data_IF_234567619913
#
_entry.id   IF_234567619913
#
_cell.length_a   1.000
_cell.length_b   1.000
_cell.length_c   1.000
_cell.angle_alpha   90.00
_cell.angle_beta   90.00
_cell.angle_gamma   90.00
#
_symmetry.space_group_name_H-M   'P 1'
#
loop_
_entity.id
_entity.type
_entity.pdbx_description
1 polymer ?
#
# COMPACT_ATOMS: atom_id res chain seq x y z
N UNK A 1 -11.56 53.94 -27.60
CA UNK A 1 -10.29 54.64 -27.42
C UNK A 1 -10.40 55.56 -26.30
N UNK A 2 -9.47 55.40 -25.37
CA UNK A 2 -9.30 56.19 -23.93
C UNK A 2 -8.73 55.49 -22.53
N UNK A 3 -7.98 54.39 -22.32
CA UNK A 3 -7.30 54.30 -20.96
C UNK A 3 -6.62 55.37 -20.67
N UNK A 4 -7.32 54.99 -18.96
CA UNK A 4 -6.42 56.45 -17.83
C UNK A 4 -6.03 55.18 -17.48
N UNK A 5 -4.20 55.65 -16.85
CA UNK A 5 -3.37 54.98 -16.52
C UNK A 5 -4.33 55.44 -14.58
N UNK A 6 -3.66 53.61 -13.82
CA UNK A 6 -3.88 54.26 -12.45
C UNK A 6 -2.29 53.51 -11.93
N UNK A 7 -1.60 54.26 -11.33
CA UNK A 7 -0.43 53.67 -10.27
C UNK A 7 -0.33 53.91 -9.48
N UNK A 8 0.02 52.84 -8.17
CA UNK A 8 0.35 52.97 -6.56
C UNK A 8 -0.19 51.13 -6.50
N UNK A 9 1.26 50.72 -6.31
CA UNK A 9 2.02 50.81 -5.07
C UNK A 9 1.31 49.64 -4.28
N UNK A 10 2.37 48.36 -3.48
CA UNK A 10 2.27 47.77 -2.31
C UNK A 10 1.92 46.47 -2.43
N UNK A 11 2.59 45.49 -1.68
CA UNK A 11 1.99 44.17 -0.79
C UNK A 11 2.03 43.16 -2.16
N UNK A 12 2.91 42.88 -2.46
CA UNK A 12 3.18 40.93 -2.47
C UNK A 12 2.94 39.95 -1.57
N UNK A 13 1.67 40.01 -0.93
CA UNK A 13 1.46 39.04 -0.44
C UNK A 13 0.88 37.61 -0.89
N UNK A 14 2.34 36.88 -1.41
CA UNK A 14 1.91 35.60 -2.09
C UNK A 14 0.84 34.74 -1.07
N UNK A 15 -0.54 35.52 -1.36
CA UNK A 15 -1.78 34.56 -1.23
C UNK A 15 -1.21 33.13 -2.23
N UNK A 16 -0.73 32.42 -1.65
CA UNK A 16 -0.63 30.94 -1.86
C UNK A 16 -1.70 30.51 -1.73
N UNK A 17 -3.02 29.85 -3.05
CA UNK A 17 -3.85 28.98 -2.56
C UNK A 17 -3.64 27.96 -1.79
N UNK A 18 -3.70 27.54 -0.84
CA UNK A 18 -3.51 26.29 -0.60
C UNK A 18 -4.01 25.54 -1.30
N UNK A 19 -4.07 24.46 -2.69
CA UNK A 19 -4.34 23.87 -3.26
C UNK A 19 -4.53 23.10 -2.88
N UNK A 20 -5.13 22.20 -2.34
CA UNK A 20 -6.22 20.98 -1.44
C UNK A 20 -5.29 20.31 -1.35
N UNK A 21 -4.49 19.39 -0.52
CA UNK A 21 -4.18 18.24 -0.63
C UNK A 21 -5.48 17.21 -0.24
N UNK A 22 -6.30 16.98 -0.94
CA UNK A 22 -8.00 16.76 -1.00
C UNK A 22 -8.48 15.63 -2.10
N UNK A 23 -8.04 15.27 -2.78
CA UNK A 23 -8.39 14.75 -4.35
C UNK A 23 -8.32 13.34 -4.50
N UNK A 24 -7.06 12.85 -3.90
CA UNK A 24 -6.28 11.61 -4.35
C UNK A 24 -6.73 10.26 -3.46
N UNK A 25 -7.49 9.92 -2.53
CA UNK A 25 -7.02 9.24 -1.86
C UNK A 25 -8.51 8.26 -2.87
N UNK A 26 -7.48 7.26 -3.05
CA UNK A 26 -8.06 5.76 -3.99
C UNK A 26 -9.66 5.32 -3.42
N UNK A 27 -9.26 5.62 -1.62
CA UNK A 27 -10.28 4.65 -1.22
C UNK A 27 -11.68 5.29 -0.60
N UNK A 28 -11.51 6.40 -0.93
CA UNK A 28 -12.87 7.50 -0.48
C UNK A 28 -14.43 6.98 -1.30
N UNK A 29 -13.89 6.87 -2.26
CA UNK A 29 -15.30 6.02 -3.16
C UNK A 29 -15.74 5.19 -3.60
N UNK A 30 -14.61 3.94 -2.86
CA UNK A 30 -14.38 2.50 -2.95
C UNK A 30 -15.74 1.97 -2.39
N UNK A 31 -16.06 0.88 -2.82
CA UNK A 31 -17.14 -0.24 -2.04
C UNK A 31 -16.14 -0.43 -0.95
N UNK A 32 -16.89 -0.77 0.10
CA UNK A 32 -16.01 -0.79 1.68
C UNK A 32 -15.12 -2.30 1.37
N UNK A 33 -15.94 -3.19 1.07
CA UNK A 33 -15.24 -4.76 0.58
C UNK A 33 -14.16 -4.55 -0.27
N UNK A 34 -14.30 -3.98 -1.53
CA UNK A 34 -12.91 -3.75 -2.21
C UNK A 34 -11.70 -3.03 -1.66
N UNK A 35 -12.52 -1.80 -0.45
CA UNK A 35 -11.34 -0.71 0.17
C UNK A 35 -10.78 -1.65 1.22
N UNK A 36 -11.66 -2.98 1.99
CA UNK A 36 -10.91 -3.79 2.92
C UNK A 36 -9.47 -4.67 2.58
N UNK A 37 -10.26 -4.85 1.16
CA UNK A 37 -9.37 -5.92 0.91
C UNK A 37 -8.00 -5.58 0.17
N UNK A 38 -8.00 -4.37 -0.82
CA UNK A 38 -7.07 -3.43 -1.29
C UNK A 38 -6.25 -2.61 -0.51
N UNK A 39 -6.40 -2.39 0.87
CA UNK A 39 -5.69 -1.57 1.64
C UNK A 39 -4.32 -1.91 1.96
N UNK A 40 -3.08 -1.04 1.58
CA UNK A 40 -1.78 -1.18 1.34
C UNK A 40 -1.60 -1.62 3.03
N UNK A 41 -0.95 -2.61 3.53
CA UNK A 41 -0.51 -3.02 4.78
C UNK A 41 1.08 -2.20 5.09
N UNK A 42 1.02 -1.78 5.93
CA UNK A 42 2.12 -1.24 6.46
C UNK A 42 2.56 -2.29 7.74
N UNK A 43 4.16 -1.99 6.87
CA UNK A 43 5.29 -3.46 7.69
C UNK A 43 5.34 -2.96 9.30
N UNK A 44 5.31 -3.97 10.13
CA UNK A 44 5.54 -4.00 11.54
C UNK A 44 6.50 -2.85 11.93
N UNK A 45 8.07 -2.92 10.97
CA UNK A 45 8.83 -2.00 11.91
C UNK A 45 9.16 -0.69 10.37
N UNK A 46 8.76 0.11 11.18
CA UNK A 46 8.56 1.80 10.38
C UNK A 46 10.24 1.68 9.82
N UNK A 47 10.17 1.97 8.22
CA UNK A 47 11.05 2.40 7.21
C UNK A 47 11.91 0.89 6.54
N UNK A 48 11.56 0.23 7.37
CA UNK A 48 12.11 -1.42 6.93
C UNK A 48 11.05 -2.05 6.09
N UNK A 49 11.12 -3.24 5.43
CA UNK A 49 10.28 -3.61 4.10
C UNK A 49 9.66 -3.53 3.27
N UNK A 50 8.85 -4.21 2.29
CA UNK A 50 8.66 -3.37 0.91
C UNK A 50 7.01 -3.31 0.98
N UNK A 51 6.17 -2.30 0.42
CA UNK A 51 5.09 -2.13 0.78
C UNK A 51 4.14 -2.33 -0.72
N UNK A 52 3.09 -2.03 -0.80
CA UNK A 52 2.78 -2.18 -2.06
C UNK A 52 2.32 -0.88 -3.00
N UNK A 53 2.82 -0.56 -3.63
CA UNK A 53 2.26 1.01 -4.49
C UNK A 53 1.31 1.42 -4.42
N UNK A 54 0.72 2.43 -4.72
CA UNK A 54 -0.42 3.58 -4.44
C UNK A 54 -1.40 2.87 -6.06
N UNK A 55 -0.65 2.68 -7.30
CA UNK A 55 -1.04 2.02 -8.23
C UNK A 55 -1.36 0.94 -8.60
N UNK A 56 -0.87 -0.48 -7.23
CA UNK A 56 -1.01 -1.58 -7.35
C UNK A 56 -2.69 -1.65 -6.27
N UNK A 57 -2.93 -0.54 -5.79
CA UNK A 57 -3.88 -0.51 -4.59
C UNK A 57 -5.21 0.09 -5.81
N UNK A 58 -4.63 1.01 -6.98
CA UNK A 58 -5.91 1.41 -7.61
C UNK A 58 -6.52 0.64 -8.17
N UNK A 59 -5.50 -0.50 -8.93
CA UNK A 59 -5.60 -1.59 -9.62
C UNK A 59 -6.49 -2.62 -9.23
N UNK A 60 -6.00 -3.05 -7.87
CA UNK A 60 -6.89 -3.69 -7.10
C UNK A 60 -8.46 -3.63 -6.95
N UNK A 61 -8.47 -2.35 -6.42
CA UNK A 61 -10.01 -1.71 -6.25
C UNK A 61 -10.76 -1.36 -7.66
N UNK A 62 -9.85 -1.57 -9.03
CA UNK A 62 -11.10 -1.28 -9.84
C UNK A 62 -11.17 -3.20 -10.57
N UNK A 63 -10.38 -3.82 -10.15
CA UNK A 63 -10.06 -5.56 -10.50
C UNK A 63 -11.58 -5.85 -9.43
N UNK A 64 -11.84 -5.25 -8.18
CA UNK A 64 -12.50 -5.64 -7.16
C UNK A 64 -13.95 -5.01 -7.57
N UNK A 65 -13.72 -3.88 -8.14
CA UNK A 65 -15.22 -2.78 -8.46
C UNK A 65 -15.88 -4.18 -9.81
N UNK A 66 -14.96 -4.56 -10.93
CA UNK A 66 -15.43 -4.90 -12.07
C UNK A 66 -15.76 -6.50 -11.72
N UNK A 67 -15.11 -7.10 -10.40
CA UNK A 67 -16.26 -8.31 -10.16
C UNK A 67 -16.91 -8.44 -9.74
N UNK A 68 -17.74 -7.05 -8.80
CA UNK A 68 -18.76 -6.94 -8.22
C UNK A 68 -19.77 -6.31 -8.47
N UNK A 69 -19.57 -5.86 -10.51
CA UNK A 69 -20.66 -5.29 -11.03
C UNK A 69 -22.10 -6.21 -11.33
N UNK A 70 -23.52 -5.98 -11.61
CA UNK A 70 -24.61 -6.76 -11.66
C UNK A 70 -24.41 -8.11 -11.04
N UNK A 71 -23.77 -8.47 -9.92
CA UNK A 71 -23.37 -9.86 -9.01
C UNK A 71 -24.26 -9.18 -7.94
N UNK A 72 -25.17 -10.50 -7.62
CA UNK A 72 -26.09 -10.56 -6.10
C UNK A 72 -25.20 -10.61 -5.04
N UNK A 73 -25.35 -10.09 -3.68
CA UNK A 73 -24.72 -10.07 -2.77
C UNK A 73 -24.23 -11.21 -2.48
N UNK A 74 -24.81 -12.20 -2.34
CA UNK A 74 -24.30 -14.06 -2.26
C UNK A 74 -23.20 -14.17 -3.03
N UNK A 75 -23.01 -13.75 -4.48
CA UNK A 75 -22.19 -14.29 -5.61
C UNK A 75 -21.08 -13.19 -4.96
N UNK A 76 -21.17 -12.38 -4.90
CA UNK A 76 -20.13 -11.40 -4.70
C UNK A 76 -19.36 -11.80 -3.62
N UNK A 77 -20.02 -11.78 -2.36
CA UNK A 77 -19.44 -12.87 -0.98
C UNK A 77 -18.72 -13.85 -1.46
N UNK A 78 -19.24 -14.44 -2.27
CA UNK A 78 -18.27 -15.80 -2.87
C UNK A 78 -16.64 -15.28 -3.22
N UNK A 79 -16.72 -14.39 -4.56
CA UNK A 79 -15.76 -13.72 -5.08
C UNK A 79 -14.36 -13.20 -4.30
N UNK A 80 -15.05 -12.28 -3.24
CA UNK A 80 -14.23 -12.02 -2.62
C UNK A 80 -14.11 -12.74 -1.48
N UNK A 81 -14.22 -13.86 -1.08
CA UNK A 81 -14.01 -14.69 -0.30
C UNK A 81 -12.01 -15.12 -0.57
N UNK A 82 -11.20 -15.26 0.17
CA UNK A 82 -10.29 -15.06 0.61
C UNK A 82 -9.39 -14.27 -0.54
N UNK A 83 -10.06 -13.11 -1.14
CA UNK A 83 -9.15 -12.35 -1.65
C UNK A 83 -8.07 -11.53 -0.65
N UNK A 84 -7.12 -11.86 -1.17
CA UNK A 84 -5.78 -10.80 -0.45
C UNK A 84 -5.22 -10.04 -1.78
N UNK A 85 -4.37 -9.28 -1.14
CA UNK A 85 -3.83 -8.29 -1.31
C UNK A 85 -2.36 -7.87 -0.93
N UNK A 86 -1.32 -8.19 -1.94
CA UNK A 86 0.19 -8.19 -0.98
C UNK A 86 1.62 -8.32 -1.73
N UNK A 87 2.31 -8.83 -1.15
CA UNK A 87 3.62 -9.42 -1.68
C UNK A 87 3.60 -10.62 -1.85
N UNK A 88 3.58 -11.11 -3.06
CA UNK A 88 3.15 -12.61 -3.27
C UNK A 88 4.26 -14.11 -2.45
N UNK A 89 5.33 -12.47 -1.88
CA UNK A 89 6.21 -13.71 -1.79
C UNK A 89 6.46 -12.57 -0.17
N UNK A 90 6.60 -13.33 1.27
CA UNK A 90 7.35 -12.86 2.19
C UNK A 90 8.89 -12.68 1.99
N UNK A 91 9.78 -12.04 1.67
CA UNK A 91 10.91 -12.02 1.40
C UNK A 91 11.29 -12.59 3.37
N UNK A 92 11.67 -13.50 3.42
CA UNK A 92 11.81 -14.14 4.49
C UNK A 92 13.11 -13.95 4.94
N UNK A 93 13.56 -12.93 6.06
CA UNK A 93 15.00 -12.92 6.93
C UNK A 93 15.25 -13.77 7.29
N UNK A 94 16.66 -14.07 7.25
CA UNK A 94 17.12 -15.43 8.04
C UNK A 94 17.84 -14.73 8.96
N UNK A 95 17.33 -14.68 10.50
CA UNK A 95 18.12 -14.75 11.40
C UNK A 95 19.75 -15.55 11.99
N UNK A 96 20.67 -15.50 11.99
CA UNK A 96 21.47 -16.57 12.51
C UNK A 96 22.05 -15.64 13.41
N UNK A 97 21.50 -16.25 14.73
CA UNK A 97 22.47 -16.12 16.00
C UNK A 97 23.48 -17.18 16.81
N UNK A 98 24.26 -16.28 17.10
CA UNK A 98 24.96 -16.96 18.32
C UNK A 98 24.63 -16.75 19.59
N UNK A 99 25.52 -17.21 20.55
CA UNK A 99 25.78 -16.35 22.33
C UNK A 99 25.51 -14.79 22.54
N UNK A 100 26.25 -14.12 21.35
CA UNK A 100 26.28 -12.13 22.24
C UNK A 100 25.52 -11.82 20.91
N UNK A 101 25.90 -12.32 19.23
CA UNK A 101 25.68 -11.75 18.08
C UNK A 101 24.77 -12.15 17.19
N UNK A 102 23.31 -11.58 16.69
CA UNK A 102 23.25 -12.37 15.46
C UNK A 102 23.48 -11.67 14.64
N UNK A 103 23.39 -12.01 13.27
CA UNK A 103 23.57 -12.17 12.05
C UNK A 103 22.03 -12.01 10.99
N UNK A 104 21.74 -10.87 10.37
CA UNK A 104 20.51 -10.87 9.47
C UNK A 104 21.21 -10.15 7.96
N UNK A 105 20.51 -11.11 7.09
CA UNK A 105 20.75 -11.06 5.77
C UNK A 105 19.56 -10.92 4.81
N UNK A 106 19.55 -9.48 4.17
CA UNK A 106 18.28 -8.72 3.52
C UNK A 106 18.81 -8.33 2.27
N UNK A 107 17.93 -7.86 1.35
CA UNK A 107 18.18 -7.34 -0.40
C UNK A 107 19.53 -6.42 -0.41
N UNK A 108 19.81 -5.72 0.73
CA UNK A 108 20.70 -4.54 0.93
C UNK A 108 21.81 -4.95 1.19
N UNK A 109 21.87 -6.38 1.60
CA UNK A 109 23.45 -7.26 1.77
C UNK A 109 23.09 -7.85 3.42
N UNK A 110 23.91 -7.44 4.21
CA UNK A 110 23.92 -8.16 5.86
C UNK A 110 24.69 -7.26 6.68
N UNK A 111 24.07 -7.74 7.96
CA UNK A 111 24.25 -6.27 9.22
C UNK A 111 24.70 -7.84 10.54
N UNK A 112 25.23 -7.21 11.24
CA UNK A 112 24.86 -7.93 12.34
C UNK A 112 24.36 -6.84 13.96
N UNK A 113 23.93 -7.72 14.76
CA UNK A 113 23.55 -6.86 16.11
C UNK A 113 23.49 -7.76 17.14
N UNK A 114 23.33 -7.10 18.24
CA UNK A 114 23.93 -7.77 20.12
C UNK A 114 22.28 -8.93 20.32
N UNK A 115 22.81 -9.96 20.52
CA UNK A 115 21.62 -10.78 20.77
C UNK A 115 20.94 -9.85 22.17
N UNK A 116 19.49 -10.21 21.85
CA UNK A 116 18.54 -9.54 22.76
C UNK A 116 18.34 -8.11 22.67
N UNK A 117 19.18 -7.50 21.74
CA UNK A 117 18.58 -6.04 21.46
C UNK A 117 17.64 -5.99 20.29
N UNK A 118 16.93 -5.51 20.86
CA UNK A 118 15.59 -5.25 19.75
C UNK A 118 15.95 -4.06 18.97
N UNK A 119 16.57 -2.75 19.49
CA UNK A 119 16.86 -1.45 18.96
C UNK A 119 17.80 -1.71 17.78
N UNK A 120 18.56 -2.49 18.05
CA UNK A 120 19.79 -2.88 17.23
C UNK A 120 19.30 -3.79 16.19
N UNK A 121 18.72 -4.73 16.20
CA UNK A 121 17.69 -5.25 15.42
C UNK A 121 16.35 -5.12 14.66
N UNK A 122 16.21 -3.88 14.77
CA UNK A 122 15.29 -3.58 13.84
C UNK A 122 15.89 -2.30 12.95
N UNK A 123 17.02 -1.68 13.56
CA UNK A 123 18.22 -1.25 12.97
C UNK A 123 18.53 -1.83 11.68
N UNK A 124 19.14 -2.79 12.39
CA UNK A 124 19.76 -3.90 11.58
C UNK A 124 18.72 -3.78 10.22
N UNK A 125 17.28 -4.62 10.07
CA UNK A 125 16.17 -4.21 9.68
C UNK A 125 16.24 -3.75 8.50
N UNK A 126 16.17 -1.93 9.51
CA UNK A 126 15.86 -0.61 8.25
C UNK A 126 17.11 -0.41 7.20
N UNK A 127 18.46 -1.36 7.59
CA UNK A 127 19.53 -1.01 6.77
C UNK A 127 19.75 -2.01 5.67
N UNK A 128 19.08 -3.36 6.01
CA UNK A 128 19.20 -4.71 5.06
C UNK A 128 18.06 -4.74 4.16
N UNK A 129 16.79 -4.16 4.21
CA UNK A 129 15.57 -3.93 4.08
C UNK A 129 14.97 -3.15 4.18
N UNK A 130 15.61 -2.13 3.55
CA UNK A 130 15.02 -0.62 3.47
C UNK A 130 13.59 -0.58 2.94
N UNK A 131 13.24 0.28 3.80
CA UNK A 131 11.51 0.71 2.82
C UNK A 131 11.82 1.01 1.22
N UNK A 132 10.91 0.40 0.45
CA UNK A 132 10.35 0.51 -0.67
C UNK A 132 8.92 0.47 -1.42
N UNK A 133 8.12 1.01 -1.87
CA UNK A 133 7.29 0.96 -2.78
C UNK A 133 7.33 0.11 -3.97
N UNK A 134 6.51 -1.08 -4.36
CA UNK A 134 7.09 -2.01 -5.21
C UNK A 134 5.47 -2.16 -5.34
N UNK A 135 5.65 -3.29 -7.14
CA UNK A 135 4.38 -3.37 -7.41
C UNK A 135 3.48 -4.50 -6.70
N UNK A 136 2.38 -4.38 -6.24
CA UNK A 136 1.05 -5.40 -5.94
C UNK A 136 0.50 -6.02 -6.64
N UNK A 137 0.05 -7.87 -6.54
CA UNK A 137 -1.21 -7.97 -6.67
C UNK A 137 -2.29 -8.42 -6.25
N UNK A 138 -3.56 -8.55 -6.96
CA UNK A 138 -4.67 -8.74 -6.10
C UNK A 138 -5.13 -10.46 -6.64
N UNK A 139 -5.42 -11.30 -5.52
CA UNK A 139 -5.66 -12.41 -5.74
C UNK A 139 -7.20 -12.52 -5.50
N UNK A 140 -8.00 -13.07 -6.37
CA UNK A 140 -9.39 -12.89 -5.83
C UNK A 140 -10.04 -14.31 -6.43
N UNK A 141 -10.80 -14.79 -6.00
CA UNK A 141 -11.34 -16.16 -6.00
C UNK A 141 -11.78 -16.62 -7.77
N UNK A 142 -11.56 -17.41 -8.11
CA UNK A 142 -11.92 -17.61 -9.60
C UNK A 142 -13.81 -17.76 -9.93
N UNK A 143 -14.53 -17.43 -10.87
CA UNK A 143 -15.78 -17.11 -11.04
C UNK A 143 -16.09 -18.72 -10.54
N UNK A 144 -15.72 -19.75 -11.52
CA UNK A 144 -15.90 -20.64 -11.40
C UNK A 144 -16.34 -21.58 -10.02
N UNK A 145 -15.12 -21.46 -9.24
CA UNK A 145 -16.06 -21.76 -7.63
C UNK A 145 -17.23 -21.22 -7.26
N UNK A 146 -17.41 -20.37 -7.65
CA UNK A 146 -18.65 -19.67 -7.37
C UNK A 146 -19.81 -19.42 -8.10
N UNK A 147 -19.44 -20.68 -8.79
CA UNK A 147 -20.76 -20.83 -9.87
C UNK A 147 -22.26 -21.53 -9.13
N UNK A 148 -22.61 -22.05 -8.24
CA UNK A 148 -23.27 -22.13 -7.26
C UNK A 148 -24.03 -20.39 -6.87
N UNK A 149 -23.58 -20.17 -5.66
CA UNK A 149 -24.22 -19.05 -5.40
C UNK A 149 -24.14 -17.82 -6.54
N UNK A 150 -23.61 -17.72 -7.85
CA UNK A 150 -23.63 -16.67 -8.88
C UNK A 150 -24.82 -17.24 -9.82
N UNK A 151 -25.55 -18.75 -9.48
CA UNK A 151 -26.40 -19.03 -10.54
C UNK A 151 -25.96 -19.46 -11.77
N UNK A 152 -24.75 -20.21 -11.93
CA UNK A 152 -24.04 -20.57 -13.02
C UNK A 152 -24.01 -21.75 -13.05
#
# INVERSE_FOLDING_TARGET
MRSLACLSILAATCILPAAGCGEDDPYADADPRCASICAIEEPAIEGAGDVCDLASARLCLDNCATRLVDVSTVCGTCLLEQADFGLDQEVGDTDFCTETTCEMSGREGTCSYPTGDDAAREACERQVNPRREVACQAEFRPVSECAAPCGQ
#
